data_IF_530751454164
#
_entry.id   IF_530751454164
#
_cell.length_a   1.000
_cell.length_b   1.000
_cell.length_c   1.000
_cell.angle_alpha   90.00
_cell.angle_beta   90.00
_cell.angle_gamma   90.00
#
_symmetry.space_group_name_H-M   'P 1'
#
loop_
_entity.id
_entity.type
_entity.pdbx_description
1 polymer ?
#
# COMPACT_ATOMS: atom_id res chain seq x y z
N UNK A 1 9.67 -7.42 9.60
CA UNK A 1 8.67 -7.17 10.02
C UNK A 1 9.20 -5.75 10.99
N UNK A 2 10.02 -5.43 10.65
CA UNK A 2 10.73 -4.07 11.04
C UNK A 2 10.31 -2.73 11.70
N UNK A 3 9.62 -2.09 10.62
CA UNK A 3 8.75 -0.85 10.88
C UNK A 3 7.99 -1.79 11.57
N UNK A 4 6.96 -2.51 12.22
CA UNK A 4 6.31 -2.73 13.76
C UNK A 4 6.18 -3.05 14.24
N UNK A 5 7.86 -3.63 14.49
CA UNK A 5 8.91 -3.66 15.73
C UNK A 5 9.33 -2.49 16.19
N UNK A 6 9.83 -1.23 15.33
CA UNK A 6 9.96 -0.16 15.91
C UNK A 6 9.04 0.90 16.12
N UNK A 7 7.79 0.64 15.95
CA UNK A 7 7.09 1.35 16.22
C UNK A 7 6.25 2.33 15.06
N UNK A 8 6.78 1.80 14.10
CA UNK A 8 6.31 2.71 12.63
C UNK A 8 4.69 1.98 12.44
N UNK A 9 3.89 3.20 11.63
CA UNK A 9 3.15 2.41 11.07
C UNK A 9 3.10 2.26 9.43
N UNK A 10 2.82 0.99 8.85
CA UNK A 10 3.08 0.72 8.05
C UNK A 10 1.88 0.27 7.09
N UNK A 11 1.92 0.44 5.84
CA UNK A 11 0.94 0.67 4.62
C UNK A 11 1.47 0.01 3.71
N UNK A 12 0.77 -1.33 3.62
CA UNK A 12 0.87 -2.30 2.43
C UNK A 12 0.09 -2.12 1.25
N UNK A 13 0.63 -1.60 -0.33
CA UNK A 13 0.57 -2.17 -1.42
C UNK A 13 0.41 -3.22 -1.80
N UNK A 14 -0.35 -3.93 -2.53
CA UNK A 14 0.05 -5.41 -2.92
C UNK A 14 -1.65 -5.83 -4.14
N UNK A 15 -1.39 -7.37 -4.23
CA UNK A 15 -2.19 -7.50 -4.96
C UNK A 15 -3.13 -8.08 -4.22
N UNK A 16 -4.07 -8.90 -5.37
CA UNK A 16 -5.49 -9.42 -4.60
C UNK A 16 -5.23 -10.27 -2.99
N UNK A 17 -4.07 -10.84 -2.93
CA UNK A 17 -3.89 -11.40 -2.18
C UNK A 17 -3.00 -10.75 -0.98
N UNK A 18 -2.89 -10.66 -0.08
CA UNK A 18 -1.47 -9.81 0.72
C UNK A 18 -0.55 -10.49 1.20
N UNK A 19 -0.51 -11.63 0.87
CA UNK A 19 0.22 -12.54 1.19
C UNK A 19 0.61 -12.99 3.10
N UNK A 20 1.54 -13.19 3.43
CA UNK A 20 1.75 -13.83 4.90
C UNK A 20 2.21 -11.91 5.71
N UNK A 21 2.74 -10.56 5.15
CA UNK A 21 2.82 -9.49 5.12
C UNK A 21 1.87 -8.93 5.84
N UNK A 22 0.50 -9.06 5.08
CA UNK A 22 -0.66 -8.32 5.42
C UNK A 22 -1.12 -7.85 7.04
N UNK A 23 -0.81 -9.41 7.59
CA UNK A 23 -1.23 -9.51 9.10
C UNK A 23 -0.72 -8.51 9.71
N UNK A 24 1.01 -8.08 8.87
CA UNK A 24 1.55 -7.36 10.16
C UNK A 24 1.75 -5.63 9.37
N UNK A 25 0.90 -5.44 8.77
CA UNK A 25 -0.01 -4.26 8.45
C UNK A 25 -0.04 -3.19 9.18
N UNK A 26 -0.67 -1.70 9.34
CA UNK A 26 -1.47 -1.17 9.59
C UNK A 26 -2.99 -0.95 9.06
N UNK A 27 -2.67 -1.13 7.28
CA UNK A 27 -3.51 -0.59 6.33
C UNK A 27 -3.11 -1.35 5.40
N UNK A 28 -3.53 -2.06 4.97
CA UNK A 28 -3.78 -3.05 3.49
C UNK A 28 -4.63 -2.23 2.13
N UNK A 29 -3.83 -1.40 1.14
CA UNK A 29 -4.35 -1.32 -0.42
C UNK A 29 -3.99 -2.04 -1.43
N UNK A 30 -5.31 -3.41 -1.53
CA UNK A 30 -5.00 -4.19 -2.67
C UNK A 30 -5.75 -4.25 -3.66
N UNK A 31 -5.45 -4.19 -5.06
CA UNK A 31 -5.59 -4.15 -6.10
C UNK A 31 -6.61 -5.21 -6.81
N UNK A 32 -7.41 -5.33 -7.71
CA UNK A 32 -8.18 -6.35 -8.05
C UNK A 32 -7.19 -7.83 -8.71
N UNK A 33 -5.85 -7.71 -8.73
CA UNK A 33 -5.18 -8.19 -10.12
C UNK A 33 -3.94 -9.05 -9.14
N UNK A 34 -3.78 -9.90 -10.20
CA UNK A 34 -2.80 -11.31 -9.47
C UNK A 34 -1.38 -11.06 -10.31
N UNK A 35 -1.25 -10.58 -11.24
CA UNK A 35 0.07 -10.49 -12.39
C UNK A 35 0.92 -8.71 -11.88
N UNK A 36 1.93 -9.21 -11.47
CA UNK A 36 2.61 -8.38 -11.73
C UNK A 36 3.25 -7.15 -11.65
N UNK A 37 2.51 -7.72 -13.28
CA UNK A 37 2.91 -5.82 -13.97
C UNK A 37 1.46 -5.11 -14.33
N UNK A 38 0.57 -5.75 -13.89
CA UNK A 38 -1.06 -5.27 -13.69
C UNK A 38 -1.13 -4.64 -12.00
N UNK A 39 -1.02 -5.40 -11.59
CA UNK A 39 -0.17 -4.81 -10.37
C UNK A 39 0.29 -3.35 -10.03
N UNK A 40 1.17 -3.61 -10.61
CA UNK A 40 2.26 -2.39 -11.21
C UNK A 40 1.63 -1.16 -11.86
N UNK A 41 0.94 -1.51 -12.78
CA UNK A 41 0.29 -0.12 -13.10
C UNK A 41 -0.86 0.57 -12.41
N UNK A 42 -1.66 -0.26 -11.78
CA UNK A 42 -2.52 -0.42 -10.53
C UNK A 42 -2.10 0.65 -9.26
N UNK A 43 -0.85 0.41 -8.80
CA UNK A 43 -0.42 1.36 -7.99
C UNK A 43 0.15 2.54 -8.13
N UNK A 44 0.49 2.85 -9.35
CA UNK A 44 0.37 4.15 -10.01
C UNK A 44 0.14 5.02 -9.59
N UNK A 45 -1.79 5.07 -9.85
CA UNK A 45 -2.58 5.63 -9.89
C UNK A 45 -2.99 6.13 -8.46
N UNK A 46 -2.86 4.44 -7.54
CA UNK A 46 -3.36 5.07 -6.19
C UNK A 46 -1.52 5.53 -5.38
N UNK A 47 -0.61 5.59 -5.89
CA UNK A 47 0.81 6.43 -5.18
C UNK A 47 0.09 8.08 -5.28
N UNK A 48 -0.07 8.15 -6.99
CA UNK A 48 -0.71 9.50 -7.35
C UNK A 48 -1.57 10.02 -6.59
N UNK A 49 -2.89 9.12 -5.91
CA UNK A 49 -3.99 9.89 -4.99
C UNK A 49 -3.37 9.79 -3.75
N UNK A 50 -2.81 8.99 -3.29
CA UNK A 50 -2.34 9.38 -2.41
C UNK A 50 -1.34 10.79 -1.79
N UNK A 51 -0.61 10.85 -2.95
CA UNK A 51 0.67 11.94 -2.52
C UNK A 51 -0.71 13.60 -2.58
N UNK A 52 -1.64 13.27 -3.84
CA UNK A 52 -2.70 14.47 -3.79
C UNK A 52 -3.38 14.42 -2.11
N UNK A 53 -3.79 13.91 -1.76
CA UNK A 53 -4.66 13.59 -0.45
C UNK A 53 -3.44 14.46 0.62
N UNK A 54 -2.52 13.66 0.47
CA UNK A 54 -1.51 14.42 1.83
C UNK A 54 -1.10 15.71 1.70
N UNK A 55 -0.89 16.73 -0.23
CA UNK A 55 -1.02 17.86 -0.27
C UNK A 55 -2.09 18.67 -0.08
N UNK A 56 -3.19 17.81 0.00
CA UNK A 56 -4.58 18.83 0.12
C UNK A 56 -4.83 18.82 1.71
N UNK A 57 -4.08 17.56 2.17
CA UNK A 57 -4.05 17.77 4.28
C UNK A 57 -3.27 18.85 4.74
N UNK A 58 -2.08 18.78 3.99
CA UNK A 58 -0.91 19.70 4.86
C UNK A 58 -0.48 21.25 3.94
N UNK A 59 -1.21 21.68 2.66
CA UNK A 59 -0.67 22.47 2.42
C UNK A 59 -2.03 23.21 1.60
#
# INVERSE_FOLDING_TARGET
>A
MIGKMIGMNVILLSGREHGTIGEYTNCNILVPETETYKIQELHLPIYHCLCLAVEDSLF
#
